data_IF_615091006441
#
_entry.id   IF_615091006441
#
_cell.length_a   1.000
_cell.length_b   1.000
_cell.length_c   1.000
_cell.angle_alpha   90.00
_cell.angle_beta   90.00
_cell.angle_gamma   90.00
#
_symmetry.space_group_name_H-M   'P 1'
#
loop_
_entity.id
_entity.type
_entity.pdbx_description
1 polymer ?
#
# COMPACT_ATOMS: atom_id res chain seq x y z
N UNK A 1 -24.25 18.68 24.62
CA UNK A 1 -23.78 18.54 22.83
C UNK A 1 -22.48 18.48 22.50
N UNK A 2 -21.67 17.74 22.17
CA UNK A 2 -20.31 17.73 21.54
C UNK A 2 -20.01 17.73 19.91
N UNK A 3 -19.40 18.11 19.42
CA UNK A 3 -19.39 18.30 18.01
C UNK A 3 -18.06 17.27 17.63
N UNK A 4 -18.47 16.75 17.41
CA UNK A 4 -17.15 15.93 16.14
C UNK A 4 -17.08 17.02 15.12
N UNK A 5 -15.85 17.43 15.04
CA UNK A 5 -15.13 18.05 13.70
C UNK A 5 -13.86 17.14 13.40
N UNK A 6 -13.56 17.52 12.01
CA UNK A 6 -12.67 17.02 11.25
C UNK A 6 -11.46 17.77 10.98
N UNK A 7 -10.38 17.81 10.76
CA UNK A 7 -9.28 19.20 10.28
C UNK A 7 -8.73 18.35 9.57
N UNK A 8 -8.13 19.49 8.80
CA UNK A 8 -7.97 18.84 7.44
C UNK A 8 -5.70 18.40 7.30
N UNK A 9 -6.15 17.65 8.56
CA UNK A 9 -4.43 16.61 8.46
C UNK A 9 -4.79 15.38 7.97
N UNK A 10 -4.35 14.63 7.26
CA UNK A 10 -4.61 13.29 6.66
C UNK A 10 -3.63 12.42 7.32
N UNK A 11 -4.00 11.84 8.02
CA UNK A 11 -3.64 10.24 8.23
C UNK A 11 -3.32 9.00 7.33
N UNK A 12 -2.65 9.37 6.38
CA UNK A 12 -1.96 7.91 5.45
C UNK A 12 -1.41 6.78 5.90
N UNK A 13 -2.35 4.98 5.69
CA UNK A 13 -1.69 4.33 6.43
C UNK A 13 -1.46 3.18 5.44
N UNK A 14 -0.11 2.42 5.04
CA UNK A 14 -0.08 1.65 4.11
C UNK A 14 0.49 0.62 4.50
N UNK A 15 -0.22 -0.60 4.52
CA UNK A 15 -0.07 -1.95 4.60
C UNK A 15 0.92 -2.43 3.50
N UNK A 16 2.68 -2.33 3.37
CA UNK A 16 2.88 -2.73 2.18
C UNK A 16 3.14 -4.16 2.20
N UNK A 17 3.30 -4.67 1.29
CA UNK A 17 3.52 -6.04 0.60
C UNK A 17 5.21 -5.84 0.24
N UNK A 18 5.89 -5.10 0.12
CA UNK A 18 7.31 -5.23 -0.02
C UNK A 18 7.48 -3.69 1.12
N UNK A 19 9.42 -4.23 1.43
CA UNK A 19 9.54 -3.04 2.27
C UNK A 19 10.30 -2.07 1.71
N UNK A 20 10.19 -0.47 2.58
CA UNK A 20 10.59 0.65 1.71
C UNK A 20 12.14 0.62 1.34
N UNK A 21 12.90 -0.31 0.80
CA UNK A 21 14.44 -0.03 0.76
C UNK A 21 14.71 1.11 -0.43
N UNK A 22 14.75 2.70 0.60
CA UNK A 22 15.72 3.45 0.69
C UNK A 22 15.61 4.57 1.12
N UNK A 23 15.76 5.00 2.41
CA UNK A 23 15.97 6.53 2.71
C UNK A 23 17.56 6.58 4.07
N UNK A 24 18.42 6.24 3.38
CA UNK A 24 19.13 6.37 4.64
C UNK A 24 19.18 7.96 5.59
N UNK A 25 18.52 8.59 6.35
CA UNK A 25 18.39 9.90 7.14
C UNK A 25 18.99 9.12 8.30
N UNK A 26 19.93 9.47 8.89
CA UNK A 26 20.83 9.89 9.70
C UNK A 26 19.98 10.31 11.35
N UNK A 27 20.38 9.20 12.23
CA UNK A 27 19.67 9.10 13.70
C UNK A 27 19.48 10.20 14.20
N UNK A 28 18.18 10.07 14.71
CA UNK A 28 18.14 11.38 15.98
C UNK A 28 16.82 10.35 17.16
N UNK A 29 17.79 11.03 18.69
CA UNK A 29 17.21 10.16 19.64
C UNK A 29 15.97 11.04 19.99
N UNK A 30 15.15 9.73 19.93
CA UNK A 30 13.53 9.69 21.06
C UNK A 30 13.62 10.65 22.54
N UNK A 31 13.07 11.55 22.53
CA UNK A 31 12.10 12.70 23.59
C UNK A 31 11.10 12.12 23.26
N UNK A 32 10.12 11.20 24.53
CA UNK A 32 8.55 11.07 24.12
C UNK A 32 8.21 12.96 24.90
N UNK A 33 7.80 13.46 24.00
CA UNK A 33 7.00 14.74 24.38
C UNK A 33 5.31 14.41 24.79
N UNK A 34 4.78 14.52 25.48
CA UNK A 34 3.49 15.08 25.87
C UNK A 34 2.87 15.98 23.99
N UNK A 35 1.95 15.30 23.43
CA UNK A 35 0.75 15.69 22.90
C UNK A 35 0.85 17.72 23.21
N UNK A 36 0.96 18.23 21.90
CA UNK A 36 0.86 19.59 22.52
C UNK A 36 -0.73 20.44 22.95
N UNK A 37 -0.60 20.79 23.52
CA UNK A 37 -2.07 21.70 23.97
C UNK A 37 -3.14 22.37 22.90
N UNK A 38 -3.92 22.50 22.67
CA UNK A 38 -4.58 23.06 21.37
C UNK A 38 -4.36 24.24 21.87
N UNK A 39 -3.54 25.05 20.88
CA UNK A 39 -3.57 26.35 20.82
C UNK A 39 -4.72 26.69 20.15
N UNK A 40 -5.82 27.56 20.84
CA UNK A 40 -6.67 28.02 19.79
C UNK A 40 -5.87 29.36 19.03
N UNK A 41 -4.88 28.78 18.13
CA UNK A 41 -4.29 29.88 17.38
C UNK A 41 -5.17 29.44 15.59
N UNK A 42 -5.59 30.20 14.81
CA UNK A 42 -5.36 30.41 13.58
C UNK A 42 -4.16 29.66 13.27
N UNK A 43 -4.01 29.03 12.45
CA UNK A 43 -2.47 28.94 11.69
C UNK A 43 -2.89 30.36 11.04
N UNK A 44 -1.45 31.37 11.30
CA UNK A 44 -1.47 33.21 10.82
C UNK A 44 -2.09 32.90 9.54
N UNK A 45 -3.16 33.14 8.82
CA UNK A 45 -2.94 33.95 7.44
C UNK A 45 -2.78 34.94 7.94
N UNK A 46 -1.90 36.17 7.99
CA UNK A 46 -1.62 37.52 7.74
C UNK A 46 -1.72 37.64 6.59
N UNK A 47 -3.22 38.00 6.20
CA UNK A 47 -3.25 38.68 5.06
C UNK A 47 -3.01 40.02 4.93
N UNK A 48 -2.55 40.62 3.78
CA UNK A 48 -1.54 41.99 3.42
C UNK A 48 -2.53 43.14 4.02
N UNK A 49 -3.72 42.70 3.89
CA UNK A 49 -5.10 44.02 4.54
C UNK A 49 -5.71 42.97 5.64
N UNK A 50 -6.35 43.66 6.44
CA UNK A 50 -6.38 42.93 8.39
C UNK A 50 -7.86 42.16 8.14
N UNK A 51 -8.56 42.19 7.12
CA UNK A 51 -9.57 41.35 6.32
C UNK A 51 -9.50 39.93 6.93
N UNK A 52 -10.40 38.78 8.03
CA UNK A 52 -10.30 38.38 8.26
C UNK A 52 -11.98 37.80 7.99
N UNK A 53 -11.98 36.14 7.48
CA UNK A 53 -13.50 36.04 7.07
C UNK A 53 -14.03 35.84 8.43
N UNK A 54 -15.43 35.67 8.61
CA UNK A 54 -16.36 35.82 9.72
C UNK A 54 -16.35 34.21 10.28
N UNK A 55 -16.20 33.66 11.33
CA UNK A 55 -16.08 32.56 12.14
C UNK A 55 -16.68 31.29 11.12
N UNK A 56 -17.90 31.68 10.92
CA UNK A 56 -18.99 30.80 10.01
C UNK A 56 -18.62 30.08 8.66
N UNK A 57 -17.56 31.16 8.19
CA UNK A 57 -17.08 30.93 7.10
C UNK A 57 -15.78 29.76 7.32
N UNK A 58 -14.72 30.76 8.15
CA UNK A 58 -13.68 29.86 8.18
C UNK A 58 -13.91 28.29 8.39
N UNK A 59 -15.15 28.13 9.75
CA UNK A 59 -15.27 26.94 10.19
C UNK A 59 -16.22 26.04 8.99
N UNK A 60 -16.33 26.65 7.68
CA UNK A 60 -17.23 26.08 6.44
C UNK A 60 -15.68 25.75 5.34
N UNK A 61 -15.29 26.71 5.54
CA UNK A 61 -13.75 26.75 4.88
C UNK A 61 -12.70 25.22 5.29
N UNK A 62 -12.79 25.27 6.65
CA UNK A 62 -11.43 24.41 7.12
C UNK A 62 -11.50 23.02 8.04
N UNK A 63 -13.24 23.26 8.23
CA UNK A 63 -13.54 22.13 9.07
C UNK A 63 -14.67 20.91 8.23
N UNK A 64 -14.73 19.88 8.35
CA UNK A 64 -16.04 19.10 7.78
C UNK A 64 -16.36 18.82 9.54
N UNK A 65 -18.17 18.82 9.60
CA UNK A 65 -18.45 18.63 10.16
C UNK A 65 -19.17 17.34 10.26
N UNK A 66 -19.53 16.16 11.53
CA UNK A 66 -20.07 15.19 11.62
C UNK A 66 -21.19 15.59 12.81
N UNK A 67 -22.36 15.74 12.20
CA UNK A 67 -23.79 15.55 12.39
C UNK A 67 -24.25 14.10 12.67
N UNK A 68 -25.29 14.69 13.41
CA UNK A 68 -25.89 13.34 13.79
C UNK A 68 -26.82 12.29 12.61
N UNK A 69 -27.16 13.73 11.48
CA UNK A 69 -28.03 12.79 9.93
C UNK A 69 -26.71 12.75 9.34
N UNK A 70 -26.02 13.81 8.68
CA UNK A 70 -25.27 13.35 7.88
C UNK A 70 -23.76 14.59 8.02
N UNK A 71 -22.66 14.32 7.21
CA UNK A 71 -21.46 15.18 7.54
C UNK A 71 -21.89 16.39 6.57
N UNK A 72 -21.33 17.39 6.76
CA UNK A 72 -21.58 19.11 6.34
C UNK A 72 -20.47 19.30 6.30
N UNK A 73 -19.98 20.21 4.70
CA UNK A 73 -18.68 20.52 4.46
C UNK A 73 -17.74 19.82 4.10
N UNK A 74 -18.00 18.95 3.16
CA UNK A 74 -17.11 17.97 2.57
C UNK A 74 -16.80 18.22 1.48
N UNK A 75 -16.90 19.91 0.54
CA UNK A 75 -16.24 19.87 -0.48
C UNK A 75 -14.83 21.07 -0.42
N UNK A 76 -14.31 21.14 -0.82
CA UNK A 76 -12.53 22.21 -1.03
C UNK A 76 -13.13 23.39 -1.47
N UNK A 77 -13.12 24.67 -0.95
CA UNK A 77 -12.24 25.75 -1.75
C UNK A 77 -11.24 26.25 -1.94
N UNK A 78 -11.32 25.89 -3.41
CA UNK A 78 -10.18 25.87 -3.98
C UNK A 78 -9.97 26.47 -5.15
N UNK A 79 -11.17 27.69 -5.25
CA UNK A 79 -11.76 28.55 -6.24
C UNK A 79 -11.00 30.06 -5.76
N UNK A 80 -10.29 31.22 -6.44
CA UNK A 80 -9.29 31.83 -6.09
C UNK A 80 -10.54 33.15 -6.28
N UNK A 81 -11.63 32.88 -6.79
CA UNK A 81 -12.78 34.12 -6.62
C UNK A 81 -13.62 33.60 -5.19
N UNK A 82 -13.63 31.95 -4.70
CA UNK A 82 -14.19 32.23 -3.60
C UNK A 82 -14.88 32.82 -2.86
N UNK A 83 -13.53 33.72 -2.37
CA UNK A 83 -13.84 34.65 -0.96
C UNK A 83 -13.18 36.36 -1.42
N UNK A 84 -13.04 36.67 -3.08
CA UNK A 84 -12.31 38.07 -3.49
C UNK A 84 -13.77 38.45 -3.21
N UNK A 85 -15.13 38.75 -2.71
CA UNK A 85 -15.63 39.64 -2.80
C UNK A 85 -15.21 39.89 -0.76
N UNK A 86 -14.72 39.26 -0.14
CA UNK A 86 -14.37 39.64 1.11
C UNK A 86 -13.04 39.88 1.43
N UNK A 87 -12.15 39.68 0.10
CA UNK A 87 -11.11 40.66 0.24
C UNK A 87 -10.09 39.41 0.23
N UNK A 88 -10.24 38.31 0.63
CA UNK A 88 -9.56 37.05 0.79
C UNK A 88 -9.20 36.26 -0.13
N UNK A 89 -7.99 36.51 -0.72
CA UNK A 89 -7.04 36.03 -1.91
C UNK A 89 -6.53 34.19 -1.70
N UNK A 90 -7.75 33.36 -2.31
CA UNK A 90 -7.29 32.07 -1.87
C UNK A 90 -6.59 31.43 -3.07
N UNK A 91 -5.52 32.38 -4.19
CA UNK A 91 -4.71 31.91 -5.12
C UNK A 91 -3.89 30.95 -4.58
N UNK A 92 -3.53 29.60 -5.60
CA UNK A 92 -2.83 28.53 -5.25
C UNK A 92 -0.90 28.97 -5.54
N UNK A 93 -0.59 29.27 -4.55
CA UNK A 93 0.64 29.71 -4.66
C UNK A 93 2.10 28.48 -4.17
N UNK A 94 2.97 28.23 -5.06
CA UNK A 94 3.62 27.59 -4.82
C UNK A 94 4.57 27.51 -3.07
N UNK A 95 5.04 28.88 -2.69
CA UNK A 95 5.79 29.56 -2.31
C UNK A 95 4.78 29.29 -0.59
N UNK A 96 3.54 29.67 -0.91
CA UNK A 96 2.28 29.35 0.22
C UNK A 96 2.39 27.56 0.90
N UNK A 97 2.51 27.18 -0.60
CA UNK A 97 2.14 25.65 -0.69
C UNK A 97 3.45 25.32 0.39
N UNK A 98 4.67 25.27 -0.18
CA UNK A 98 5.74 24.90 0.37
C UNK A 98 6.12 25.34 1.89
N UNK A 99 5.54 26.02 2.38
CA UNK A 99 5.75 26.56 3.94
C UNK A 99 4.35 26.03 4.70
N UNK A 100 3.68 25.34 4.35
CA UNK A 100 2.03 25.11 5.05
C UNK A 100 2.48 23.67 4.71
N UNK A 101 3.25 23.06 3.78
CA UNK A 101 2.95 21.29 3.48
C UNK A 101 4.21 20.73 4.62
N UNK A 102 3.43 19.69 5.51
CA UNK A 102 4.47 19.14 6.45
C UNK A 102 4.11 17.56 6.54
N UNK A 103 5.34 16.57 6.86
CA UNK A 103 4.89 15.05 6.56
C UNK A 103 5.30 14.74 8.26
N UNK A 104 4.51 13.83 8.70
CA UNK A 104 5.38 13.33 9.92
C UNK A 104 4.68 11.99 10.09
N UNK A 105 6.14 11.23 10.36
CA UNK A 105 6.00 9.89 10.17
C UNK A 105 5.48 9.25 12.04
N UNK A 106 4.54 8.50 11.59
CA UNK A 106 3.92 8.06 13.23
C UNK A 106 4.62 6.91 13.42
N UNK A 107 4.72 5.47 12.15
CA UNK A 107 4.86 4.51 12.20
C UNK A 107 5.94 3.84 11.48
N UNK A 108 6.83 3.03 11.29
CA UNK A 108 7.39 2.75 10.18
C UNK A 108 7.98 1.22 10.54
N UNK A 109 7.49 0.62 10.09
CA UNK A 109 7.95 -1.20 10.12
C UNK A 109 8.06 -1.86 8.41
N UNK A 110 8.58 -2.74 8.33
CA UNK A 110 9.29 -3.85 7.43
C UNK A 110 7.49 -3.44 6.32
N UNK A 111 6.89 -3.85 6.95
CA UNK A 111 5.16 -4.33 5.82
C UNK A 111 4.16 -3.36 6.39
N UNK A 112 4.99 -1.93 7.42
CA UNK A 112 3.87 -1.10 7.76
C UNK A 112 4.41 0.52 7.93
N UNK A 113 3.18 0.95 7.11
CA UNK A 113 3.87 2.73 6.94
C UNK A 113 2.29 3.78 7.44
N UNK A 114 2.80 4.29 8.60
CA UNK A 114 1.76 5.52 9.01
C UNK A 114 2.32 6.42 9.18
N UNK A 115 1.74 7.75 8.19
CA UNK A 115 2.27 8.80 8.42
C UNK A 115 1.03 10.20 8.57
N UNK A 116 1.39 11.15 8.58
CA UNK A 116 0.94 12.34 8.78
C UNK A 116 0.71 13.32 7.78
N UNK A 117 -0.09 13.93 6.88
CA UNK A 117 0.15 14.99 5.32
C UNK A 117 -0.52 16.03 5.81
N UNK A 118 -0.11 16.91 6.46
CA UNK A 118 -0.68 18.45 6.92
C UNK A 118 -1.17 19.45 5.54
N UNK A 119 -1.38 20.02 5.23
CA UNK A 119 -1.36 21.12 4.41
C UNK A 119 -1.39 20.73 3.15
N UNK A 120 -2.18 19.10 2.68
CA UNK A 120 -2.66 18.80 1.20
C UNK A 120 -3.94 19.14 1.38
N UNK A 121 -4.26 18.90 -0.05
CA UNK A 121 -6.04 18.19 -0.66
C UNK A 121 -6.24 17.23 -0.50
N UNK A 122 -7.46 16.66 -0.45
CA UNK A 122 -7.65 15.21 -0.65
C UNK A 122 -7.50 15.17 -1.59
N UNK A 123 -7.75 15.80 -2.73
CA UNK A 123 -7.60 15.21 -4.12
C UNK A 123 -5.72 14.76 -4.33
N UNK A 124 -4.86 15.29 -4.23
CA UNK A 124 -3.91 14.81 -3.79
C UNK A 124 -4.04 13.54 -3.02
N UNK A 125 -3.65 13.70 -1.81
CA UNK A 125 -4.13 12.29 -1.18
C UNK A 125 -4.44 11.05 -1.54
N UNK A 126 -5.70 11.38 -2.43
CA UNK A 126 -6.05 10.62 -3.00
C UNK A 126 -5.75 9.95 -4.10
N UNK A 127 -5.45 11.12 -5.29
CA UNK A 127 -4.07 10.82 -5.83
C UNK A 127 -3.02 9.68 -6.15
N UNK A 128 -2.16 9.66 -4.52
CA UNK A 128 -1.55 9.47 -4.46
C UNK A 128 -1.55 7.72 -4.12
N UNK A 129 -2.99 7.94 -3.09
CA UNK A 129 -3.58 6.52 -2.71
C UNK A 129 -4.34 5.74 -4.28
N UNK A 130 -4.56 6.20 -5.01
CA UNK A 130 -4.90 5.56 -6.05
C UNK A 130 -3.51 4.85 -7.24
N UNK A 131 -2.63 6.03 -7.02
CA UNK A 131 -0.94 5.64 -7.82
C UNK A 131 -0.82 4.24 -6.90
N UNK A 132 -0.45 4.08 -5.62
CA UNK A 132 -0.20 3.27 -4.67
C UNK A 132 -0.68 1.76 -5.00
N UNK A 133 -2.13 1.99 -4.92
CA UNK A 133 -3.10 0.73 -5.88
C UNK A 133 -3.05 0.00 -6.89
N UNK A 134 -2.75 0.93 -7.68
CA UNK A 134 -2.82 0.57 -9.17
C UNK A 134 -1.68 0.82 -10.22
N UNK A 135 -0.89 1.72 -9.85
CA UNK A 135 0.11 2.34 -10.99
C UNK A 135 1.19 1.60 -10.68
N UNK A 136 1.90 1.24 -9.42
CA UNK A 136 3.34 1.60 -8.92
C UNK A 136 3.33 0.16 -9.70
N UNK A 137 4.45 -0.30 -10.22
CA UNK A 137 4.40 -1.98 -10.75
C UNK A 137 4.95 -2.49 -9.90
N UNK A 138 4.80 -4.39 -10.05
CA UNK A 138 5.44 -5.31 -9.67
C UNK A 138 5.92 -6.67 -10.48
N UNK A 139 6.40 -7.16 -9.61
CA UNK A 139 6.91 -8.76 -10.19
C UNK A 139 5.93 -9.48 -9.99
N UNK A 140 4.80 -10.36 -10.90
CA UNK A 140 3.90 -11.73 -10.47
C UNK A 140 3.79 -12.34 -11.74
N UNK A 141 3.50 -13.84 -11.10
CA UNK A 141 3.46 -15.25 -11.77
C UNK A 141 2.19 -14.57 -12.87
N UNK A 142 2.45 -14.76 -14.07
CA UNK A 142 1.55 -14.45 -15.15
C UNK A 142 0.98 -15.45 -16.06
N UNK A 143 2.27 -16.62 -16.75
CA UNK A 143 2.11 -18.13 -17.27
C UNK A 143 2.66 -19.10 -16.44
N UNK A 144 1.83 -20.00 -15.78
CA UNK A 144 2.07 -21.06 -15.85
C UNK A 144 2.34 -22.23 -16.42
N UNK A 145 3.46 -22.65 -16.89
CA UNK A 145 3.51 -24.13 -17.69
C UNK A 145 3.32 -25.26 -17.06
N UNK A 146 2.55 -25.79 -16.93
CA UNK A 146 2.06 -27.57 -16.28
C UNK A 146 2.37 -28.54 -17.30
N UNK A 147 3.09 -29.74 -16.70
CA UNK A 147 4.36 -30.78 -17.44
C UNK A 147 3.06 -31.80 -16.10
N UNK A 148 2.70 -31.81 -15.02
CA UNK A 148 1.81 -33.16 -14.86
C UNK A 148 1.51 -32.41 -13.29
N UNK A 149 -0.21 -32.30 -13.31
CA UNK A 149 -0.90 -31.91 -12.12
C UNK A 149 -1.60 -33.73 -12.16
N UNK A 150 -1.15 -33.89 -10.93
CA UNK A 150 -2.37 -35.35 -10.06
C UNK A 150 -2.87 -34.90 -8.88
N UNK A 151 -2.91 -33.69 -9.06
CA UNK A 151 -3.76 -33.36 -7.91
C UNK A 151 -5.32 -33.36 -7.63
N UNK A 152 -5.85 -33.26 -6.74
CA UNK A 152 -7.29 -32.55 -6.61
C UNK A 152 -7.71 -31.20 -6.95
N UNK A 153 -6.61 -30.07 -6.54
CA UNK A 153 -6.81 -28.86 -7.19
C UNK A 153 -6.86 -28.84 -8.96
N UNK A 154 -7.53 -28.52 -9.81
CA UNK A 154 -7.60 -28.17 -11.36
C UNK A 154 -6.49 -26.95 -11.77
N UNK A 155 -6.28 -27.29 -12.70
CA UNK A 155 -5.00 -26.50 -13.26
C UNK A 155 -4.99 -25.02 -13.15
N UNK A 156 -6.02 -24.70 -13.81
CA UNK A 156 -6.58 -23.02 -13.81
C UNK A 156 -6.35 -22.39 -12.08
N UNK A 157 -7.14 -23.17 -11.21
CA UNK A 157 -7.05 -23.15 -9.78
C UNK A 157 -5.81 -22.88 -9.65
N UNK A 158 -5.18 -24.03 -9.41
CA UNK A 158 -3.79 -23.44 -8.97
C UNK A 158 -3.17 -22.56 -9.95
N UNK A 159 -2.70 -22.09 -10.89
CA UNK A 159 -2.73 -21.06 -11.57
C UNK A 159 -2.84 -19.74 -11.22
N UNK A 160 -3.46 -19.57 -10.73
CA UNK A 160 -4.91 -18.24 -10.16
C UNK A 160 -3.99 -18.19 -8.99
N UNK A 161 -3.73 -19.38 -7.75
CA UNK A 161 -3.46 -19.52 -6.68
C UNK A 161 -2.22 -18.79 -6.66
N UNK A 162 -1.07 -19.26 -7.57
CA UNK A 162 0.22 -19.34 -7.82
C UNK A 162 0.48 -17.33 -7.98
N UNK A 163 -0.49 -17.10 -9.35
CA UNK A 163 -0.68 -15.61 -9.61
C UNK A 163 -0.61 -14.65 -8.35
N UNK A 164 -1.01 -14.93 -7.63
CA UNK A 164 -1.27 -14.05 -6.04
C UNK A 164 -0.48 -14.16 -5.06
N UNK A 165 0.59 -15.26 -5.29
CA UNK A 165 2.04 -15.06 -4.46
C UNK A 165 2.94 -14.11 -4.57
N UNK A 166 3.29 -12.91 -3.68
CA UNK A 166 4.08 -11.77 -3.73
C UNK A 166 5.22 -12.67 -3.45
N UNK A 167 6.54 -11.65 -4.79
CA UNK A 167 7.57 -12.43 -4.84
C UNK A 167 8.61 -11.28 -4.57
N UNK A 168 9.83 -11.68 -3.85
CA UNK A 168 10.54 -10.65 -3.22
C UNK A 168 11.91 -10.41 -4.26
N UNK A 169 10.87 -9.44 -5.31
CA UNK A 169 11.93 -9.30 -6.89
C UNK A 169 11.48 -7.74 -6.97
N UNK A 170 12.57 -6.68 -7.01
CA UNK A 170 12.65 -5.36 -7.61
C UNK A 170 12.72 -5.09 -8.92
N UNK A 171 10.84 -4.50 -9.14
CA UNK A 171 10.66 -4.20 -9.95
C UNK A 171 11.35 -3.42 -11.28
N UNK A 172 12.13 -2.42 -10.52
CA UNK A 172 13.29 -1.67 -11.04
C UNK A 172 14.41 -1.83 -11.84
N UNK A 173 14.75 -3.57 -11.75
CA UNK A 173 15.35 -3.92 -12.17
C UNK A 173 15.08 -4.51 -13.73
N UNK A 174 13.17 -5.01 -13.81
CA UNK A 174 13.45 -5.93 -15.13
C UNK A 174 12.06 -4.89 -15.75
N UNK A 175 12.06 -4.98 -17.37
CA UNK A 175 11.83 -4.17 -17.94
C UNK A 175 10.35 -4.80 -18.46
N UNK A 176 9.74 -3.97 -19.02
CA UNK A 176 8.17 -4.32 -19.25
C UNK A 176 8.36 -5.83 -20.75
N UNK A 177 7.60 -6.60 -20.81
CA UNK A 177 7.77 -7.44 -22.25
C UNK A 177 6.73 -6.41 -23.33
N UNK A 178 7.77 -6.69 -24.30
CA UNK A 178 7.45 -5.79 -25.76
C UNK A 178 6.58 -6.80 -26.84
N UNK A 179 7.82 -7.41 -27.40
CA UNK A 179 7.82 -8.69 -28.40
C UNK A 179 7.12 -9.83 -27.80
N UNK A 180 6.53 -10.49 -26.71
CA UNK A 180 6.25 -11.56 -26.00
C UNK A 180 7.28 -12.85 -25.80
N UNK A 181 8.57 -12.40 -26.10
CA UNK A 181 9.74 -13.29 -25.99
C UNK A 181 10.19 -13.14 -24.96
N UNK A 182 10.12 -14.14 -23.77
CA UNK A 182 10.69 -14.32 -22.45
C UNK A 182 12.32 -14.10 -22.72
N UNK A 183 12.53 -12.90 -21.73
CA UNK A 183 14.26 -12.71 -22.14
C UNK A 183 14.79 -12.77 -20.41
N UNK A 184 15.91 -12.55 -20.12
CA UNK A 184 16.86 -12.35 -18.75
C UNK A 184 16.33 -11.30 -17.83
N UNK A 185 16.12 -9.99 -18.69
CA UNK A 185 15.54 -8.94 -18.24
C UNK A 185 14.22 -8.26 -18.14
N UNK A 186 13.26 -9.55 -18.46
CA UNK A 186 11.43 -8.91 -18.21
C UNK A 186 11.16 -10.34 -17.80
N UNK A 187 11.66 -11.35 -17.77
CA UNK A 187 10.79 -12.57 -17.11
C UNK A 187 11.53 -13.04 -15.93
N UNK A 188 11.20 -13.59 -14.78
CA UNK A 188 12.33 -14.63 -13.83
C UNK A 188 11.52 -15.80 -14.06
N UNK A 189 11.89 -16.94 -13.90
CA UNK A 189 11.74 -18.32 -14.45
C UNK A 189 11.59 -18.73 -12.64
N UNK A 190 10.55 -19.58 -12.31
CA UNK A 190 10.10 -20.53 -11.03
C UNK A 190 10.02 -21.92 -11.49
N UNK A 191 10.29 -23.02 -10.95
CA UNK A 191 10.14 -23.84 -11.23
C UNK A 191 9.39 -24.57 -9.45
N UNK A 192 8.25 -25.89 -9.44
CA UNK A 192 7.92 -26.40 -8.93
C UNK A 192 7.72 -28.01 -9.47
N UNK A 193 8.54 -28.68 -8.43
CA UNK A 193 8.56 -30.51 -9.16
C UNK A 193 8.30 -30.92 -6.92
N UNK A 194 6.84 -31.39 -6.81
CA UNK A 194 7.04 -31.99 -5.57
C UNK A 194 6.24 -32.95 -5.77
N UNK A 195 6.14 -34.60 -5.26
CA UNK A 195 5.91 -35.57 -5.26
C UNK A 195 5.40 -35.93 -3.88
N UNK A 196 3.94 -36.78 -3.58
CA UNK A 196 3.98 -37.22 -2.53
C UNK A 196 4.03 -38.91 -2.44
N UNK A 197 5.30 -39.40 -1.91
CA UNK A 197 5.39 -41.06 -2.37
C UNK A 197 3.93 -41.80 -1.46
N UNK A 198 4.01 -43.58 -2.05
CA UNK A 198 2.33 -44.01 -1.21
C UNK A 198 2.85 -44.21 -0.31
N UNK A 199 2.31 -43.84 0.00
CA UNK A 199 2.29 -44.22 1.67
C UNK A 199 2.57 -43.18 2.81
N UNK A 200 3.30 -42.27 2.42
CA UNK A 200 3.19 -41.25 3.23
C UNK A 200 1.84 -40.22 3.18
N UNK A 201 2.30 -39.42 4.60
CA UNK A 201 1.12 -38.94 5.37
C UNK A 201 0.85 -37.66 4.07
N UNK A 202 -0.38 -36.78 4.13
CA UNK A 202 -0.75 -35.46 3.28
C UNK A 202 0.27 -34.74 3.48
N UNK A 203 1.01 -34.37 2.01
CA UNK A 203 1.92 -33.02 2.02
C UNK A 203 1.23 -32.06 1.84
N UNK A 204 1.56 -31.01 2.65
CA UNK A 204 0.75 -29.63 2.18
C UNK A 204 2.04 -29.18 1.29
N UNK A 205 1.41 -28.67 0.22
CA UNK A 205 3.02 -27.73 -0.31
C UNK A 205 2.80 -26.46 -0.22
N UNK A 206 3.93 -26.16 0.16
CA UNK A 206 4.18 -24.39 -0.07
C UNK A 206 4.76 -23.55 -0.97
N UNK A 207 4.76 -22.19 -0.38
CA UNK A 207 5.20 -21.32 -1.61
C UNK A 207 6.98 -21.29 -1.33
N UNK A 208 7.45 -21.58 0.11
CA UNK A 208 8.81 -21.74 -0.20
C UNK A 208 9.59 -23.24 -0.91
N UNK A 209 9.05 -23.50 -1.20
CA UNK A 209 9.00 -24.65 -2.47
C UNK A 209 9.21 -24.12 -4.02
N UNK A 210 8.81 -23.03 -4.22
CA UNK A 210 9.28 -22.30 -5.66
C UNK A 210 10.77 -22.31 -5.91
N UNK A 211 11.13 -22.44 -6.74
CA UNK A 211 12.70 -22.92 -6.58
C UNK A 211 13.03 -21.63 -8.15
N UNK A 212 13.92 -20.78 -7.64
CA UNK A 212 13.73 -19.94 -8.88
C UNK A 212 15.39 -20.34 -9.96
N UNK A 213 14.38 -20.38 -11.27
CA UNK A 213 15.91 -20.73 -12.12
C UNK A 213 16.43 -19.64 -13.03
N UNK A 214 17.62 -19.41 -12.33
CA UNK A 214 18.44 -18.14 -12.93
C UNK A 214 18.94 -18.14 -14.48
N UNK A 215 19.01 -19.47 -14.84
CA UNK A 215 19.82 -19.73 -16.53
C UNK A 215 17.98 -19.64 -17.15
N UNK A 216 16.97 -19.38 -17.00
CA UNK A 216 15.70 -19.22 -17.21
C UNK A 216 14.41 -20.86 -17.77
N UNK A 217 14.05 -21.27 -18.25
CA UNK A 217 12.99 -22.08 -18.57
C UNK A 217 14.12 -23.56 -19.02
N UNK A 218 13.21 -24.62 -18.06
CA UNK A 218 13.99 -25.71 -18.56
C UNK A 218 13.41 -26.56 -19.32
N UNK A 219 11.92 -26.19 -19.59
CA UNK A 219 10.84 -26.60 -20.36
C UNK A 219 11.09 -26.36 -21.85
N UNK A 220 11.71 -27.37 -22.93
CA UNK A 220 11.81 -27.37 -23.99
C UNK A 220 10.14 -26.81 -24.92
N UNK A 221 10.16 -25.94 -25.63
CA UNK A 221 9.57 -25.68 -26.86
C UNK A 221 9.43 -27.61 -28.20
N UNK A 222 8.55 -27.95 -27.98
CA UNK A 222 7.84 -28.99 -29.19
C UNK A 222 8.04 -28.29 -30.55
N UNK A 223 9.07 -27.62 -31.43
CA UNK A 223 8.75 -27.18 -32.72
C UNK A 223 9.70 -28.68 -33.41
N UNK A 224 8.78 -28.96 -34.29
CA UNK A 224 9.55 -30.10 -34.97
C UNK A 224 10.79 -29.60 -35.81
N UNK A 225 11.98 -30.23 -35.10
CA UNK A 225 13.24 -30.50 -35.25
C UNK A 225 13.94 -30.01 -36.78
N UNK A 226 14.31 -28.47 -37.39
CA UNK A 226 15.31 -28.49 -38.57
C UNK A 226 16.43 -28.75 -37.98
N UNK A 227 16.86 -30.07 -38.60
CA UNK A 227 18.40 -30.36 -38.01
C UNK A 227 19.24 -29.31 -37.96
N UNK A 228 20.03 -28.93 -36.79
CA UNK A 228 20.84 -28.32 -36.34
C UNK A 228 21.03 -27.28 -35.36
N UNK A 229 19.90 -26.78 -34.88
CA UNK A 229 19.63 -25.64 -33.55
C UNK A 229 19.47 -26.51 -32.20
N UNK A 230 19.74 -25.74 -31.40
CA UNK A 230 19.96 -26.13 -30.08
C UNK A 230 18.51 -25.96 -29.44
N UNK A 231 17.65 -26.95 -28.85
CA UNK A 231 16.49 -27.00 -28.41
C UNK A 231 15.39 -25.74 -27.94
N UNK A 232 15.00 -25.23 -28.86
CA UNK A 232 14.51 -23.77 -28.08
C UNK A 232 13.96 -23.98 -26.58
N UNK A 233 13.91 -23.49 -25.75
CA UNK A 233 13.47 -23.56 -24.56
C UNK A 233 12.16 -22.61 -24.67
N UNK A 234 10.89 -22.29 -23.33
CA UNK A 234 9.99 -21.19 -23.18
C UNK A 234 10.92 -19.83 -22.90
N UNK A 235 12.01 -19.60 -22.75
CA UNK A 235 12.80 -18.43 -22.58
C UNK A 235 14.08 -18.51 -23.47
N UNK A 236 14.56 -17.11 -23.90
CA UNK A 236 15.84 -17.11 -24.33
C UNK A 236 16.77 -16.34 -23.57
N UNK A 237 17.19 -16.83 -22.80
CA UNK A 237 18.06 -15.82 -21.61
C UNK A 237 19.24 -16.16 -22.13
N UNK A 238 20.11 -14.82 -22.49
CA UNK A 238 21.42 -14.69 -22.95
C UNK A 238 22.42 -14.80 -21.93
N UNK A 239 22.13 -14.41 -20.52
CA UNK A 239 23.29 -14.51 -19.31
C UNK A 239 22.16 -15.26 -18.44
N UNK A 240 22.88 -15.11 -17.11
CA UNK A 240 22.58 -15.85 -15.80
C UNK A 240 22.08 -14.57 -14.97
N UNK A 241 20.78 -14.39 -15.04
CA UNK A 241 20.12 -13.49 -13.71
C UNK A 241 20.75 -13.47 -12.41
N UNK A 242 21.36 -14.41 -12.14
CA UNK A 242 22.66 -14.13 -10.79
C UNK A 242 23.35 -13.07 -11.08
N UNK A 243 23.99 -12.34 -12.00
CA UNK A 243 24.74 -11.42 -12.17
C UNK A 243 23.88 -9.63 -11.97
N UNK A 244 22.36 -10.53 -11.96
CA UNK A 244 21.47 -9.02 -11.83
C UNK A 244 20.68 -8.80 -10.59
N UNK A 245 20.83 -10.00 -9.77
CA UNK A 245 20.80 -9.47 -8.08
C UNK A 245 21.51 -10.48 -7.13
N UNK A 246 22.18 -9.67 -6.40
CA UNK A 246 23.19 -10.82 -5.27
C UNK A 246 21.98 -11.50 -4.46
N UNK A 247 20.95 -11.10 -4.70
CA UNK A 247 19.48 -12.34 -3.94
C UNK A 247 19.28 -13.02 -4.76
N UNK A 248 18.67 -13.96 -4.10
CA UNK A 248 18.13 -15.21 -4.69
C UNK A 248 16.39 -14.55 -4.70
N UNK A 249 15.84 -14.19 -6.22
CA UNK A 249 14.49 -14.28 -6.10
C UNK A 249 13.85 -15.11 -5.66
N UNK A 250 13.09 -14.73 -4.99
CA UNK A 250 12.78 -16.15 -4.26
C UNK A 250 11.13 -15.31 -3.89
N UNK A 251 9.81 -16.13 -2.88
CA UNK A 251 8.93 -15.71 -2.86
C UNK A 251 8.84 -14.96 -1.51
N UNK A 252 8.15 -13.88 -1.54
CA UNK A 252 8.37 -12.99 -0.08
C UNK A 252 7.65 -13.49 1.19
N UNK A 253 6.96 -14.66 1.34
CA UNK A 253 6.66 -15.66 2.50
C UNK A 253 6.07 -16.64 2.03
N UNK A 254 7.18 -17.70 2.64
CA UNK A 254 7.65 -19.11 2.37
C UNK A 254 6.20 -19.97 3.27
N UNK A 255 5.32 -19.54 3.79
CA UNK A 255 4.66 -19.85 4.45
C UNK A 255 3.19 -19.90 4.07
N UNK A 256 2.96 -19.49 2.42
CA UNK A 256 1.54 -19.67 1.75
C UNK A 256 1.61 -21.42 1.53
N UNK A 257 0.41 -21.74 2.00
CA UNK A 257 -0.43 -23.06 1.32
C UNK A 257 -0.56 -22.79 -0.27
N UNK A 258 0.04 -23.56 -1.09
CA UNK A 258 -0.12 -23.85 -2.49
C UNK A 258 -1.99 -24.66 -2.72
N UNK A 259 -0.95 -26.13 -2.27
CA UNK A 259 -1.92 -27.04 -2.42
C UNK A 259 -1.63 -28.24 -1.25
N UNK A 260 -2.89 -29.57 -0.94
CA UNK A 260 -2.11 -29.85 -0.43
C UNK A 260 -2.31 -31.62 -1.23
N UNK A 261 -1.47 -32.70 -1.16
CA UNK A 261 -1.21 -33.65 -1.91
C UNK A 261 -1.68 -34.94 -1.33
N UNK A 262 -2.21 -35.86 -1.44
CA UNK A 262 -2.52 -36.80 -1.21
C UNK A 262 -1.69 -38.46 -1.57
N UNK A 263 -1.13 -39.07 -0.98
CA UNK A 263 -0.30 -40.15 -1.73
C UNK A 263 -0.33 -40.72 -3.00
N UNK A 264 1.02 -40.85 -3.58
CA UNK A 264 0.68 -41.00 -5.27
C UNK A 264 0.56 -39.48 -6.14
N UNK A 265 0.39 -37.98 -5.40
CA UNK A 265 -0.33 -37.41 -6.48
C UNK A 265 1.17 -36.39 -6.67
N UNK A 266 1.20 -35.71 -7.20
CA UNK A 266 2.24 -35.43 -8.02
C UNK A 266 2.04 -34.01 -8.67
N UNK A 267 2.77 -32.10 -8.40
CA UNK A 267 2.54 -31.85 -9.29
C UNK A 267 3.98 -30.88 -9.71
N UNK A 268 4.22 -30.99 -10.58
CA UNK A 268 5.61 -30.84 -11.80
C UNK A 268 5.06 -29.09 -12.66
N UNK A 269 5.74 -27.76 -12.34
CA UNK A 269 5.28 -26.95 -13.11
C UNK A 269 6.32 -25.68 -13.23
N UNK A 270 6.87 -25.03 -14.15
CA UNK A 270 6.97 -23.96 -14.44
C UNK A 270 6.50 -22.62 -14.39
N UNK A 271 6.28 -21.68 -13.51
CA UNK A 271 5.99 -20.26 -13.20
C UNK A 271 6.94 -19.32 -13.83
N UNK A 272 6.15 -18.31 -14.82
CA UNK A 272 6.83 -17.30 -15.51
C UNK A 272 6.30 -15.61 -14.76
N UNK A 273 6.88 -14.97 -14.39
CA UNK A 273 6.70 -14.13 -13.67
C UNK A 273 7.28 -12.80 -14.38
N UNK A 274 6.41 -11.74 -14.28
CA UNK A 274 6.53 -11.02 -15.41
C UNK A 274 6.17 -9.55 -14.60
N UNK A 275 6.82 -7.78 -15.04
CA UNK A 275 6.39 -6.98 -14.57
C UNK A 275 5.31 -6.50 -15.16
N UNK A 276 4.29 -5.99 -14.54
CA UNK A 276 3.00 -5.41 -14.51
C UNK A 276 2.64 -4.29 -13.51
N UNK A 277 1.31 -4.10 -13.79
CA UNK A 277 0.88 -3.07 -12.42
C UNK A 277 -0.56 -3.51 -12.30
N UNK A 278 -1.28 -2.60 -10.65
CA UNK A 278 -2.18 -3.00 -10.08
C UNK A 278 -3.63 -2.96 -10.92
N UNK A 279 -3.48 -1.66 -12.00
CA UNK A 279 -4.39 -1.56 -13.08
C UNK A 279 -5.17 -2.80 -13.89
N UNK A 280 -4.29 -3.63 -14.03
CA UNK A 280 -4.23 -4.82 -15.11
C UNK A 280 -5.12 -5.76 -14.44
N UNK A 281 -4.14 -6.04 -13.44
CA UNK A 281 -4.96 -7.07 -12.22
C UNK A 281 -4.02 -6.94 -10.88
N UNK A 282 -4.94 -6.98 -10.03
CA UNK A 282 -4.89 -6.86 -8.39
C UNK A 282 -3.89 -7.88 -8.08
N UNK A 283 -3.30 -8.69 -8.69
CA UNK A 283 -1.84 -9.69 -7.84
C UNK A 283 -0.68 -8.61 -8.31
N UNK A 284 -0.78 -7.35 -9.04
CA UNK A 284 0.34 -6.68 -8.95
C UNK A 284 0.43 -5.59 -7.90
N UNK A 285 -0.79 -5.18 -7.26
CA UNK A 285 -0.81 -4.50 -6.33
C UNK A 285 0.53 -4.33 -5.24
N UNK A 286 1.60 -3.49 -4.92
CA UNK A 286 2.59 -3.23 -4.05
C UNK A 286 1.56 -3.09 -2.68
N UNK A 287 0.71 -3.41 -2.48
CA UNK A 287 -0.11 -2.92 -1.01
C UNK A 287 -1.09 -4.01 -0.79
N UNK A 288 -1.52 -4.38 0.42
CA UNK A 288 -2.48 -4.88 0.73
C UNK A 288 -3.71 -3.86 0.96
N UNK A 289 -3.29 -3.10 1.54
CA UNK A 289 -4.34 -1.70 1.42
C UNK A 289 -3.47 -0.35 1.77
N UNK A 290 -4.34 0.33 0.91
CA UNK A 290 -3.53 1.96 1.60
C UNK A 290 -5.09 3.11 1.25
N UNK A 291 -5.28 3.98 2.43
CA UNK A 291 -6.30 4.41 2.79
C UNK A 291 -5.63 5.22 3.41
N UNK A 292 -6.59 6.32 3.66
CA UNK A 292 -6.55 7.55 4.81
C UNK A 292 -7.74 8.17 5.25
N UNK A 293 -7.64 8.73 6.40
CA UNK A 293 -8.47 9.35 7.49
C UNK A 293 -7.92 10.94 7.44
N UNK A 294 -9.20 11.86 7.81
CA UNK A 294 -8.95 13.12 8.34
C UNK A 294 -8.77 12.76 9.56
N UNK A 295 -7.61 13.86 10.29
CA UNK A 295 -7.83 13.94 11.87
C UNK A 295 -8.90 14.12 12.57
N UNK A 296 -9.36 13.30 13.41
CA UNK A 296 -10.45 14.09 13.92
C UNK A 296 -10.20 15.37 15.05
N UNK A 297 -11.11 16.10 15.26
CA UNK A 297 -11.10 16.91 16.40
C UNK A 297 -12.34 17.17 17.07
N UNK A 298 -12.32 16.61 18.30
CA UNK A 298 -13.28 16.96 19.46
C UNK A 298 -13.12 18.40 19.88
N UNK A 299 -14.20 19.52 19.68
CA UNK A 299 -14.68 20.80 20.26
C UNK A 299 -15.64 20.01 21.33
N UNK A 300 -15.10 20.37 22.49
CA UNK A 300 -16.61 20.46 23.83
C UNK A 300 -17.59 21.76 24.02
N UNK A 301 -18.33 21.89 23.86
CA UNK A 301 -19.12 23.48 23.90
C UNK A 301 -18.52 23.84 25.13
N UNK A 302 -18.90 23.20 25.78
CA UNK A 302 -19.21 23.59 27.34
C UNK A 302 -18.72 22.36 27.97
N UNK A 303 -18.24 22.96 29.07
CA UNK A 303 -17.66 22.05 30.38
C UNK A 303 -18.70 21.11 31.19
N UNK A 304 -18.22 20.05 30.79
CA UNK A 304 -18.95 18.83 31.18
C UNK A 304 -18.50 18.51 32.41
N UNK A 305 -19.43 18.03 33.13
CA UNK A 305 -18.74 17.88 35.11
C UNK A 305 -19.50 16.34 35.68
N UNK A 306 -18.82 15.67 36.43
CA UNK A 306 -19.47 15.13 37.29
C UNK A 306 -19.92 13.48 36.42
N UNK A 307 -21.09 13.20 36.91
CA UNK A 307 -21.28 11.95 36.26
C UNK A 307 -21.72 11.94 34.83
N UNK A 308 -22.02 13.40 34.13
CA UNK A 308 -21.86 13.13 32.55
C UNK A 308 -20.33 12.68 31.94
N UNK A 309 -19.48 13.21 32.56
CA UNK A 309 -18.34 13.24 32.12
C UNK A 309 -17.81 11.62 32.26
N UNK A 310 -18.51 11.07 33.34
CA UNK A 310 -18.14 9.36 33.50
C UNK A 310 -18.94 8.78 32.13
N UNK A 311 -20.16 9.00 32.15
CA UNK A 311 -20.89 8.67 30.74
C UNK A 311 -20.00 9.22 29.70
N UNK A 312 -19.84 10.24 29.81
CA UNK A 312 -19.08 10.95 28.08
C UNK A 312 -17.62 9.28 27.79
N UNK A 313 -17.24 9.21 29.10
CA UNK A 313 -15.61 8.09 29.12
C UNK A 313 -16.16 6.88 28.46
N UNK A 314 -17.19 6.43 29.18
CA UNK A 314 -18.09 5.20 29.20
C UNK A 314 -18.74 4.99 27.52
N UNK A 315 -19.34 5.77 27.29
CA UNK A 315 -19.60 6.16 25.86
C UNK A 315 -18.61 5.67 24.71
N UNK A 316 -17.40 6.09 24.44
CA UNK A 316 -16.53 5.98 23.83
C UNK A 316 -15.39 4.87 23.89
N UNK A 317 -15.29 3.81 23.82
CA UNK A 317 -15.03 2.75 23.22
C UNK A 317 -13.35 2.97 22.93
N UNK A 318 -13.15 3.91 22.36
CA UNK A 318 -11.22 4.15 22.09
C UNK A 318 -10.56 4.71 23.54
N UNK A 319 -11.22 4.92 24.01
CA UNK A 319 -10.46 5.93 25.70
C UNK A 319 -9.49 7.00 24.87
N UNK A 320 -10.35 7.95 24.18
CA UNK A 320 -10.30 9.20 23.58
C UNK A 320 -10.44 10.63 24.82
N UNK A 321 -11.04 10.14 25.97
CA UNK A 321 -11.29 10.82 26.85
C UNK A 321 -10.74 10.95 28.28
N UNK A 322 -10.13 11.19 28.64
CA UNK A 322 -9.61 11.33 30.03
C UNK A 322 -10.30 12.15 30.70
N UNK A 323 -10.53 11.91 32.36
CA UNK A 323 -10.97 12.74 33.94
C UNK A 323 -9.72 13.33 34.44
N UNK A 324 -9.72 14.72 34.31
CA UNK A 324 -8.70 15.51 35.01
C UNK A 324 -9.09 15.72 36.76
N UNK A 325 -8.96 14.88 37.20
CA UNK A 325 -9.58 15.82 38.82
C UNK A 325 -8.90 16.95 38.87
N UNK A 326 -9.79 18.12 39.29
CA UNK A 326 -9.66 19.50 39.94
C UNK A 326 -9.66 19.33 41.13
N UNK A 327 -8.35 18.94 41.69
CA UNK A 327 -8.14 18.80 43.19
C UNK A 327 -8.94 19.99 43.90
N UNK A 328 -9.95 19.84 45.11
CA UNK A 328 -10.72 20.69 46.08
C UNK A 328 -9.32 21.27 46.70
#
# INVERSE_FOLDING_TARGET
PSKLVYSLSLSLSLLLTQPPRALVLSRLRLRRRPLPQPRFAPAGMENRDGSSLPDFLELQRTRVLCKADAPTHTEGFQYSGAFAAMGVDTSVSVEKFCKNFKIEINRLTDEDMEFDMIGVDASIANAFRRILIAEVPTMAIEKVFMVDNTSVIADEVLSHRLGLIPLDADPRLFDYISDDVPNERNTIVYKLHVSCEKGSQRLTVKSGQLEWLPEGSQLTMASPAQSGDNQRTYTSFGQSQQNTSERPLGVKYNDITIARLGPGQAIELEAHAVKGVGKVHAKWSPVATAWYRMLPEVVLLKEIKNGDAEELVKRCPVNVFDIEDLGK
#
